data_IF_588016295085
#
_entry.id   IF_588016295085
#
_cell.length_a   1.000
_cell.length_b   1.000
_cell.length_c   1.000
_cell.angle_alpha   90.00
_cell.angle_beta   90.00
_cell.angle_gamma   90.00
#
_symmetry.space_group_name_H-M   'P 1'
#
loop_
_entity.id
_entity.type
_entity.pdbx_description
1 polymer ?
#
# COMPACT_ATOMS: atom_id res chain seq x y z
N UNK A 1 -41.55 8.12 -74.28
CA UNK A 1 -40.84 6.71 -74.64
C UNK A 1 -39.45 7.06 -73.72
N UNK A 2 -39.40 5.92 -72.69
CA UNK A 2 -37.79 6.25 -72.30
C UNK A 2 -37.13 4.74 -71.92
N UNK A 3 -36.56 4.42 -72.33
CA UNK A 3 -35.82 3.57 -72.54
C UNK A 3 -35.44 3.25 -70.60
N UNK A 4 -35.10 1.82 -70.65
CA UNK A 4 -34.28 1.33 -69.23
C UNK A 4 -32.93 1.45 -69.43
N UNK A 5 -32.12 1.60 -67.97
CA UNK A 5 -30.82 2.00 -67.88
C UNK A 5 -30.12 -0.06 -67.67
N UNK A 6 -29.21 -0.49 -68.42
CA UNK A 6 -28.42 -1.73 -68.37
C UNK A 6 -28.28 -1.73 -66.70
N UNK A 7 -28.49 -2.77 -65.97
CA UNK A 7 -28.05 -2.90 -64.82
C UNK A 7 -26.44 -3.87 -65.10
N UNK A 8 -25.76 -3.10 -64.33
CA UNK A 8 -24.16 -3.89 -64.44
C UNK A 8 -24.65 -5.39 -63.41
N UNK A 9 -23.86 -6.14 -64.37
CA UNK A 9 -23.98 -7.96 -63.45
C UNK A 9 -21.78 -7.60 -62.88
N UNK A 10 -22.23 -7.52 -61.80
CA UNK A 10 -20.58 -7.19 -61.64
C UNK A 10 -20.53 -7.70 -59.87
N UNK A 11 -20.72 -8.61 -59.11
CA UNK A 11 -20.53 -9.08 -58.31
C UNK A 11 -20.74 -10.33 -57.78
N UNK A 12 -20.28 -11.58 -58.26
CA UNK A 12 -20.41 -12.83 -57.90
C UNK A 12 -19.18 -13.72 -57.40
N UNK A 13 -17.99 -13.27 -57.88
CA UNK A 13 -16.46 -13.99 -57.71
C UNK A 13 -15.80 -13.28 -56.50
N UNK A 14 -16.18 -11.88 -55.97
CA UNK A 14 -15.46 -11.43 -54.76
C UNK A 14 -15.28 -11.98 -53.33
N UNK A 15 -16.72 -12.68 -52.90
CA UNK A 15 -17.08 -13.19 -51.89
C UNK A 15 -16.21 -13.88 -51.43
N UNK A 16 -16.17 -15.22 -52.53
CA UNK A 16 -15.24 -16.49 -51.78
C UNK A 16 -13.69 -16.18 -51.32
N UNK A 17 -13.03 -15.10 -52.10
CA UNK A 17 -12.00 -14.57 -51.83
C UNK A 17 -11.17 -14.07 -50.56
N UNK A 18 -12.47 -12.85 -50.52
CA UNK A 18 -12.35 -12.27 -49.16
C UNK A 18 -12.76 -13.36 -48.38
N UNK A 19 -13.43 -14.44 -48.03
CA UNK A 19 -13.50 -15.17 -47.04
C UNK A 19 -12.61 -16.40 -46.73
N UNK A 20 -11.64 -16.55 -47.38
CA UNK A 20 -10.81 -17.51 -47.86
C UNK A 20 -9.12 -16.26 -47.27
N UNK A 21 -9.18 -15.08 -47.39
CA UNK A 21 -8.24 -14.20 -46.68
C UNK A 21 -8.35 -14.15 -45.43
N UNK A 22 -9.83 -13.92 -44.74
CA UNK A 22 -10.14 -13.91 -43.69
C UNK A 22 -9.70 -14.89 -42.87
N UNK A 23 -10.28 -15.70 -42.81
CA UNK A 23 -9.75 -17.27 -42.37
C UNK A 23 -8.21 -17.47 -42.45
N UNK A 24 -7.27 -17.46 -43.37
CA UNK A 24 -6.20 -17.17 -43.24
C UNK A 24 -5.58 -16.29 -42.69
N UNK A 25 -6.29 -15.24 -42.33
CA UNK A 25 -5.20 -14.32 -41.07
C UNK A 25 -5.85 -15.14 -39.90
N UNK A 26 -7.09 -15.04 -39.86
CA UNK A 26 -7.55 -15.80 -38.45
C UNK A 26 -7.13 -16.74 -37.67
N UNK A 27 -6.47 -17.97 -38.82
CA UNK A 27 -5.15 -19.09 -38.50
C UNK A 27 -3.86 -18.54 -37.97
N UNK A 28 -3.61 -18.31 -38.95
CA UNK A 28 -2.04 -17.22 -38.75
C UNK A 28 -1.96 -16.53 -37.20
N UNK A 29 -3.34 -15.55 -37.33
CA UNK A 29 -3.03 -15.09 -35.63
C UNK A 29 -3.04 -15.79 -34.64
N UNK A 30 -3.96 -16.77 -34.71
CA UNK A 30 -4.71 -17.69 -33.55
C UNK A 30 -2.98 -18.34 -33.23
N UNK A 31 -1.94 -19.10 -34.35
CA UNK A 31 -0.82 -19.41 -34.24
C UNK A 31 0.47 -18.62 -33.83
N UNK A 32 -0.09 -17.48 -34.06
CA UNK A 32 0.91 -16.44 -33.63
C UNK A 32 0.64 -15.82 -31.92
N UNK A 33 -0.60 -16.01 -31.84
CA UNK A 33 -0.34 -15.96 -30.01
C UNK A 33 -0.46 -16.84 -29.62
N UNK A 34 -0.16 -17.70 -29.60
CA UNK A 34 -0.16 -19.72 -29.08
C UNK A 34 1.52 -19.34 -29.09
N UNK A 35 2.15 -18.92 -29.59
CA UNK A 35 4.00 -19.00 -29.66
C UNK A 35 4.31 -17.76 -29.19
N UNK A 36 3.94 -17.41 -28.66
CA UNK A 36 4.03 -16.05 -27.57
C UNK A 36 3.91 -16.04 -26.39
N UNK A 37 3.17 -17.41 -25.86
CA UNK A 37 3.05 -16.88 -24.55
C UNK A 37 4.22 -18.07 -24.08
N UNK A 38 5.24 -16.90 -22.50
CA UNK A 38 6.43 -17.67 -22.31
C UNK A 38 5.70 -18.60 -20.76
N UNK A 39 5.53 -19.65 -21.00
CA UNK A 39 5.18 -20.79 -20.23
C UNK A 39 6.02 -20.58 -19.39
N UNK A 40 6.30 -20.07 -17.73
CA UNK A 40 6.89 -19.76 -16.86
C UNK A 40 7.20 -21.19 -16.26
N UNK A 41 8.71 -21.80 -15.74
CA UNK A 41 8.77 -23.21 -15.02
C UNK A 41 7.43 -23.40 -14.08
N UNK A 42 6.66 -24.31 -14.05
CA UNK A 42 5.93 -24.55 -12.63
C UNK A 42 7.53 -25.28 -11.89
N UNK A 43 6.93 -24.71 -10.16
CA UNK A 43 8.00 -25.25 -9.44
C UNK A 43 7.46 -26.52 -9.58
N UNK A 44 8.43 -27.76 -10.02
CA UNK A 44 8.08 -29.21 -9.24
C UNK A 44 8.51 -29.14 -8.03
N UNK A 45 8.92 -28.02 -7.02
CA UNK A 45 8.39 -28.26 -5.90
C UNK A 45 8.13 -29.21 -4.82
N UNK A 46 8.54 -29.27 -3.64
CA UNK A 46 7.56 -30.04 -2.73
C UNK A 46 6.56 -29.01 -2.49
N UNK A 47 5.60 -29.93 -1.49
CA UNK A 47 4.02 -29.28 -1.59
C UNK A 47 4.03 -28.43 -0.43
N UNK A 48 5.53 -28.07 0.23
CA UNK A 48 5.89 -27.10 1.07
C UNK A 48 6.49 -25.94 0.34
N UNK A 49 7.67 -26.03 -0.12
CA UNK A 49 7.64 -25.14 -1.42
C UNK A 49 6.85 -24.51 -2.02
N UNK A 50 5.97 -24.73 -2.69
CA UNK A 50 4.47 -24.42 -3.64
C UNK A 50 3.95 -23.53 -2.69
N UNK A 51 3.60 -23.74 -1.17
CA UNK A 51 2.98 -23.39 -0.24
C UNK A 51 3.81 -21.83 -0.10
N UNK A 52 4.90 -22.53 0.40
CA UNK A 52 6.21 -21.00 0.72
C UNK A 52 6.31 -19.93 -0.39
N UNK A 53 6.10 -20.67 -1.89
CA UNK A 53 5.96 -19.64 -3.10
C UNK A 53 4.87 -18.76 -3.21
N UNK A 54 4.05 -19.24 -2.99
CA UNK A 54 2.44 -18.52 -3.08
C UNK A 54 2.56 -17.78 -1.90
N UNK A 55 2.89 -17.89 -0.75
CA UNK A 55 2.39 -17.40 0.25
C UNK A 55 3.26 -15.63 0.21
N UNK A 56 4.92 -15.73 -0.56
CA UNK A 56 5.77 -14.58 -1.05
C UNK A 56 5.09 -14.24 -1.86
N UNK A 57 4.54 -14.30 -3.61
CA UNK A 57 3.90 -13.89 -4.39
C UNK A 57 1.97 -13.37 -3.90
N UNK A 58 2.05 -13.96 -3.08
CA UNK A 58 1.05 -13.48 -2.36
C UNK A 58 0.82 -11.92 -1.08
N UNK A 59 2.30 -12.09 -0.75
CA UNK A 59 2.88 -11.01 0.03
C UNK A 59 3.28 -9.73 -0.83
N UNK A 60 3.58 -10.18 -2.29
CA UNK A 60 3.85 -9.19 -2.96
C UNK A 60 2.93 -8.45 -3.54
N UNK A 61 1.89 -9.12 -4.12
CA UNK A 61 0.41 -8.57 -4.47
C UNK A 61 -0.15 -7.62 -3.52
N UNK A 62 -0.24 -7.83 -2.62
CA UNK A 62 -0.70 -7.01 -1.16
C UNK A 62 0.38 -5.71 -1.22
N UNK A 63 1.68 -5.75 -1.15
CA UNK A 63 2.34 -4.94 -1.02
C UNK A 63 2.63 -3.87 -2.11
N UNK A 64 2.26 -4.39 -3.66
CA UNK A 64 2.15 -4.05 -4.62
C UNK A 64 0.51 -3.07 -5.22
N UNK A 65 -0.19 -3.43 -4.28
CA UNK A 65 -2.08 -3.43 -4.20
C UNK A 65 -2.52 -4.02 -5.50
N UNK A 66 -1.99 -4.86 -5.56
CA UNK A 66 -2.33 -5.90 -6.67
C UNK A 66 -3.50 -6.68 -6.32
N UNK A 67 -3.37 -6.63 -4.94
CA UNK A 67 -4.68 -7.66 -4.37
C UNK A 67 -6.07 -6.50 -4.18
N UNK A 68 -5.81 -5.51 -4.16
CA UNK A 68 -6.74 -4.32 -4.32
C UNK A 68 -7.21 -4.67 -2.31
N UNK A 69 -8.71 -4.75 -2.89
CA UNK A 69 -9.22 -5.03 -0.84
C UNK A 69 -9.25 -6.41 -0.79
N UNK A 70 -8.64 -6.91 0.26
CA UNK A 70 -8.41 -8.22 0.92
C UNK A 70 -9.00 -8.26 3.01
N UNK A 71 -9.89 -9.09 3.30
CA UNK A 71 -10.06 -9.30 4.27
C UNK A 71 -9.39 -9.59 5.28
N UNK A 72 -8.42 -10.97 4.85
CA UNK A 72 -7.84 -11.41 5.93
C UNK A 72 -6.91 -12.75 5.61
N UNK A 73 -6.07 -12.43 6.08
CA UNK A 73 -4.31 -13.34 5.37
C UNK A 73 -5.09 -14.94 5.61
N UNK A 74 -4.60 -15.35 4.43
CA UNK A 74 -4.54 -16.86 3.89
C UNK A 74 -4.29 -17.50 5.21
N UNK A 75 -4.59 -18.41 5.39
CA UNK A 75 -4.80 -19.24 6.80
C UNK A 75 -3.51 -20.41 6.54
N UNK A 76 -3.29 -20.22 5.28
CA UNK A 76 -2.16 -21.32 4.87
C UNK A 76 -0.97 -20.17 4.61
N UNK A 77 -0.98 -18.74 5.10
CA UNK A 77 0.31 -18.48 4.79
C UNK A 77 0.98 -17.46 6.36
N UNK A 78 0.13 -17.63 7.44
CA UNK A 78 0.55 -17.58 8.73
C UNK A 78 1.58 -17.80 9.46
N UNK A 79 2.22 -18.36 8.72
CA UNK A 79 3.58 -19.14 9.03
C UNK A 79 4.29 -18.39 8.26
N UNK A 80 4.22 -18.39 7.31
CA UNK A 80 5.29 -17.52 6.48
C UNK A 80 5.18 -15.96 6.75
N UNK A 81 4.18 -15.29 6.99
CA UNK A 81 3.95 -14.25 7.37
C UNK A 81 4.74 -13.99 8.97
N UNK A 82 4.47 -15.01 9.81
CA UNK A 82 4.80 -14.67 11.19
C UNK A 82 6.50 -15.11 11.05
N UNK A 83 7.30 -16.02 10.25
CA UNK A 83 8.65 -15.95 9.67
C UNK A 83 9.12 -14.82 8.86
N UNK A 84 8.42 -13.82 8.26
CA UNK A 84 8.71 -12.26 7.89
C UNK A 84 9.05 -11.85 8.66
N UNK A 85 8.11 -11.52 9.63
CA UNK A 85 8.15 -10.55 10.63
C UNK A 85 9.22 -11.10 11.56
N UNK A 86 9.24 -12.49 12.12
CA UNK A 86 10.27 -12.43 13.11
C UNK A 86 12.08 -12.73 12.62
N UNK A 87 12.07 -12.89 11.18
CA UNK A 87 13.46 -12.85 10.16
C UNK A 87 13.56 -11.86 10.23
N UNK A 88 15.21 -11.61 9.16
CA UNK A 88 15.74 -9.88 9.11
C UNK A 88 14.99 -9.59 7.88
N UNK A 89 14.39 -10.29 6.79
CA UNK A 89 13.73 -10.09 5.24
C UNK A 89 13.16 -8.58 5.78
N UNK A 90 11.94 -8.73 6.87
CA UNK A 90 11.06 -7.80 7.59
C UNK A 90 12.19 -6.45 7.38
N UNK A 91 13.31 -6.14 8.11
CA UNK A 91 14.16 -5.31 8.70
C UNK A 91 14.92 -4.64 7.33
N UNK A 92 15.09 -5.68 6.50
CA UNK A 92 15.70 -5.35 5.24
C UNK A 92 15.00 -4.39 4.25
N UNK A 93 13.65 -5.56 4.16
CA UNK A 93 12.62 -4.80 3.11
C UNK A 93 12.49 -3.08 3.71
N UNK A 94 12.24 -2.79 5.19
CA UNK A 94 12.08 -1.31 5.61
C UNK A 94 13.21 -0.52 5.49
N UNK A 95 14.75 -1.20 5.75
CA UNK A 95 15.77 -0.21 5.73
C UNK A 95 15.64 0.04 4.06
N UNK A 96 15.84 -0.62 3.35
CA UNK A 96 15.80 -0.52 2.20
C UNK A 96 14.46 0.63 1.48
N UNK A 97 13.10 0.73 2.33
CA UNK A 97 12.67 1.56 1.17
C UNK A 97 13.00 2.94 2.26
N UNK A 98 13.42 3.07 3.90
CA UNK A 98 13.78 4.41 4.05
C UNK A 98 14.98 4.87 3.58
N UNK A 99 16.13 4.10 2.81
CA UNK A 99 17.24 4.54 2.11
C UNK A 99 16.92 5.81 0.78
N UNK A 100 15.82 4.80 0.46
CA UNK A 100 14.97 5.47 -0.93
C UNK A 100 14.57 6.82 -0.61
N UNK A 101 13.58 6.79 0.52
CA UNK A 101 13.27 7.60 1.24
C UNK A 101 13.78 8.95 1.44
N UNK A 102 14.85 8.54 2.41
CA UNK A 102 15.89 9.82 2.52
C UNK A 102 16.43 10.06 1.52
N UNK A 103 16.87 9.15 -0.20
CA UNK A 103 17.34 9.71 -0.89
C UNK A 103 16.49 10.60 -1.96
N UNK A 104 15.35 10.28 -2.12
CA UNK A 104 14.40 11.64 -2.66
C UNK A 104 13.98 12.72 -1.82
N UNK A 105 14.16 12.58 -0.47
CA UNK A 105 14.15 13.46 0.50
C UNK A 105 15.29 14.87 0.25
N UNK A 106 16.42 14.22 -0.03
CA UNK A 106 18.10 14.94 -0.52
C UNK A 106 17.45 15.62 -1.12
N UNK A 107 16.62 15.79 -2.56
CA UNK A 107 16.35 16.23 -3.66
C UNK A 107 15.00 17.29 -3.36
N UNK A 108 14.95 17.54 -2.30
CA UNK A 108 14.15 18.35 -1.55
C UNK A 108 14.37 19.74 -1.57
N UNK A 109 13.83 20.72 -2.65
CA UNK A 109 14.78 21.96 -1.95
C UNK A 109 13.76 22.87 -0.74
N UNK A 110 14.27 22.50 0.48
CA UNK A 110 13.14 23.11 1.71
C UNK A 110 13.22 24.80 1.48
N UNK A 111 12.17 25.77 1.46
CA UNK A 111 11.88 26.94 1.80
C UNK A 111 12.06 27.06 2.82
N UNK A 112 11.98 26.65 4.03
CA UNK A 112 12.54 27.54 5.39
C UNK A 112 11.35 28.09 5.87
N UNK A 113 10.21 27.79 5.50
CA UNK A 113 8.95 28.42 6.32
C UNK A 113 7.85 27.79 7.15
N UNK A 114 8.75 26.69 7.39
CA UNK A 114 7.78 25.75 7.81
C UNK A 114 6.22 24.90 7.33
N UNK A 115 6.69 24.97 5.95
CA UNK A 115 5.53 24.67 5.20
C UNK A 115 5.91 23.11 4.51
N UNK A 116 7.10 23.30 4.28
CA UNK A 116 7.43 21.88 3.33
C UNK A 116 7.46 20.46 4.36
N UNK A 117 6.07 19.53 4.19
CA UNK A 117 6.14 18.92 4.92
C UNK A 117 6.24 17.27 4.51
N UNK A 118 6.69 16.24 5.67
CA UNK A 118 6.28 14.87 5.30
C UNK A 118 5.40 14.52 6.65
N UNK A 119 4.52 13.56 5.96
CA UNK A 119 3.86 13.08 6.90
C UNK A 119 4.23 11.13 7.28
N UNK A 120 3.56 11.10 8.55
CA UNK A 120 3.82 9.51 8.90
C UNK A 120 2.58 8.88 9.39
N UNK A 121 2.44 7.75 9.24
CA UNK A 121 1.08 7.22 10.14
C UNK A 121 2.06 6.50 11.14
N UNK A 122 1.20 6.25 12.40
CA UNK A 122 1.84 5.71 13.05
C UNK A 122 1.97 4.34 13.50
N UNK A 123 0.73 3.23 13.60
CA UNK A 123 0.56 2.10 13.43
C UNK A 123 1.28 1.04 12.52
N UNK A 124 2.37 0.49 12.78
CA UNK A 124 3.25 -0.39 11.88
C UNK A 124 4.12 0.51 10.78
N UNK A 125 4.19 1.73 11.05
CA UNK A 125 5.50 2.84 10.51
C UNK A 125 5.86 3.49 11.68
N UNK A 126 5.46 3.99 12.52
CA UNK A 126 6.61 4.74 13.55
C UNK A 126 6.46 3.55 14.69
N UNK A 127 5.77 2.86 15.07
CA UNK A 127 5.14 2.41 16.18
C UNK A 127 4.85 0.73 15.49
N UNK A 128 5.59 0.01 16.08
CA UNK A 128 4.99 -2.00 15.87
C UNK A 128 4.00 -2.48 16.96
N UNK A 129 3.20 -2.70 16.51
CA UNK A 129 2.17 -3.66 17.24
C UNK A 129 2.35 -5.36 17.27
N UNK A 130 3.53 -5.60 16.31
CA UNK A 130 4.23 -6.91 16.33
C UNK A 130 3.83 -7.62 17.18
N UNK A 131 4.08 -7.42 18.54
CA UNK A 131 4.13 -7.87 19.52
C UNK A 131 2.14 -8.05 20.09
N UNK A 132 1.34 -7.32 20.01
CA UNK A 132 0.27 -7.93 19.93
C UNK A 132 -0.27 -8.85 19.17
N UNK A 133 -0.20 -8.46 17.90
CA UNK A 133 -0.37 -9.34 16.21
C UNK A 133 0.13 -10.53 16.53
N UNK A 134 1.26 -11.00 17.02
CA UNK A 134 1.91 -12.45 17.56
C UNK A 134 1.07 -13.26 18.50
N UNK A 135 0.67 -12.35 19.31
CA UNK A 135 -0.48 -13.06 20.52
C UNK A 135 -1.45 -13.09 19.88
N UNK A 136 -2.26 -12.59 18.78
CA UNK A 136 -3.18 -12.57 18.11
C UNK A 136 -3.22 -13.59 16.89
N UNK A 137 -2.24 -14.28 16.55
CA UNK A 137 -2.12 -14.79 14.78
C UNK A 137 -1.94 -14.42 13.81
N UNK A 138 -1.08 -12.80 13.77
CA UNK A 138 -0.36 -11.78 12.80
C UNK A 138 -1.84 -11.84 11.63
N UNK A 139 -2.74 -11.22 12.19
CA UNK A 139 -4.10 -10.48 11.43
C UNK A 139 -5.02 -11.41 11.05
N UNK A 140 -5.26 -12.30 11.73
CA UNK A 140 -6.47 -13.13 12.05
C UNK A 140 -7.40 -13.69 10.72
N UNK A 141 -7.07 -15.18 10.97
CA UNK A 141 -8.38 -16.21 10.65
C UNK A 141 -9.53 -15.43 10.11
N UNK A 142 -10.68 -15.89 10.16
CA UNK A 142 -11.26 -15.96 10.09
C UNK A 142 -12.80 -16.28 11.13
N UNK A 143 -11.74 -16.85 12.01
CA UNK A 143 -12.27 -17.74 13.40
C UNK A 143 -11.68 -16.38 14.53
N UNK A 144 -10.91 -15.66 14.26
CA UNK A 144 -10.13 -15.08 15.31
C UNK A 144 -10.31 -13.01 15.09
N UNK A 145 -11.32 -12.94 14.12
CA UNK A 145 -11.83 -11.23 13.96
C UNK A 145 -10.90 -10.07 14.67
N UNK A 146 -10.85 -9.39 13.80
CA UNK A 146 -9.96 -7.72 14.78
C UNK A 146 -11.14 -7.84 15.84
N UNK A 147 -10.53 -7.80 16.91
CA UNK A 147 -11.12 -7.34 18.38
C UNK A 147 -10.43 -5.82 18.68
N UNK A 148 -10.94 -4.82 17.96
CA UNK A 148 -11.10 -3.45 18.35
C UNK A 148 -10.92 -3.02 20.07
N UNK A 149 -11.43 -3.95 20.71
CA UNK A 149 -11.54 -3.19 22.11
C UNK A 149 -9.85 -3.75 22.98
N UNK A 150 -9.65 -5.15 22.69
CA UNK A 150 -8.58 -5.87 22.61
C UNK A 150 -6.93 -4.76 22.08
N UNK A 151 -7.52 -4.24 20.64
CA UNK A 151 -6.39 -3.63 20.32
C UNK A 151 -6.70 -2.15 21.09
N UNK A 152 -7.36 -1.78 21.41
CA UNK A 152 -7.54 0.03 22.03
C UNK A 152 -6.96 -0.69 23.67
N UNK A 153 -7.04 -1.93 24.07
CA UNK A 153 -6.60 -2.15 25.41
C UNK A 153 -4.71 -2.51 25.47
N UNK A 154 -4.76 -2.72 23.94
CA UNK A 154 -3.19 -2.95 24.22
C UNK A 154 -2.34 -1.17 24.11
N UNK A 155 -3.05 -0.11 22.79
CA UNK A 155 -2.73 1.18 22.80
C UNK A 155 -2.39 2.21 23.59
N UNK A 156 -3.46 1.72 25.22
CA UNK A 156 -3.31 2.32 26.41
C UNK A 156 -2.81 2.45 26.98
N UNK A 157 -2.17 1.10 26.80
CA UNK A 157 -0.55 0.81 27.97
C UNK A 157 0.28 1.56 27.57
N UNK A 158 0.61 1.82 26.08
CA UNK A 158 1.54 2.86 26.05
C UNK A 158 3.13 2.38 25.73
N UNK A 159 2.78 1.19 25.39
CA UNK A 159 4.61 0.15 25.52
C UNK A 159 4.67 -0.47 24.06
N UNK A 160 4.37 0.29 22.89
CA UNK A 160 4.85 -0.30 21.42
C UNK A 160 6.00 0.68 20.95
N UNK A 161 6.88 -1.02 20.68
CA UNK A 161 8.41 -0.27 20.35
C UNK A 161 8.23 0.39 19.35
N UNK A 162 9.56 1.92 19.18
CA UNK A 162 10.07 1.90 17.94
C UNK A 162 10.46 1.15 16.79
N UNK A 163 10.02 1.32 15.17
CA UNK A 163 11.05 0.71 14.48
C UNK A 163 12.30 1.50 14.18
N UNK A 164 13.35 0.91 14.31
CA UNK A 164 14.47 1.56 14.55
C UNK A 164 14.69 2.73 13.19
N UNK A 165 14.38 1.45 12.18
CA UNK A 165 14.90 2.33 10.46
C UNK A 165 13.59 3.90 10.45
N UNK A 166 12.19 3.75 10.96
CA UNK A 166 11.70 4.95 11.05
C UNK A 166 12.16 5.88 12.02
N UNK A 167 12.66 5.51 12.93
CA UNK A 167 13.04 6.68 13.92
C UNK A 167 14.39 7.15 13.38
N UNK A 168 15.06 6.41 12.75
CA UNK A 168 16.30 6.89 11.83
C UNK A 168 15.72 8.28 10.63
N UNK A 169 14.86 7.45 9.82
CA UNK A 169 14.33 8.53 8.56
C UNK A 169 13.47 9.54 9.48
N UNK A 170 12.89 9.38 10.40
CA UNK A 170 11.81 10.41 11.25
C UNK A 170 13.27 11.71 11.57
N UNK A 171 14.29 11.31 12.40
CA UNK A 171 15.72 12.05 12.76
C UNK A 171 16.32 12.95 11.92
N UNK A 172 16.47 11.91 10.56
CA UNK A 172 17.13 12.58 8.99
C UNK A 172 16.25 13.43 8.53
N UNK A 173 15.20 13.51 8.32
CA UNK A 173 14.19 14.10 7.60
C UNK A 173 14.13 15.74 8.75
N UNK A 174 14.11 15.56 10.15
CA UNK A 174 13.54 16.60 10.33
C UNK A 174 15.37 17.73 10.84
N UNK A 175 16.41 16.92 10.45
CA UNK A 175 17.74 17.82 10.06
C UNK A 175 18.01 17.84 9.10
N UNK A 176 17.04 17.45 7.96
CA UNK A 176 17.08 18.20 6.09
C UNK A 176 16.05 19.17 6.64
N UNK A 177 15.13 19.54 7.51
CA UNK A 177 14.48 20.99 7.50
C UNK A 177 12.78 20.58 7.62
N UNK A 178 12.33 18.86 6.82
CA UNK A 178 10.85 18.96 7.13
C UNK A 178 10.30 19.16 8.19
N UNK A 179 9.04 19.50 7.89
CA UNK A 179 8.04 19.71 9.28
C UNK A 179 7.43 18.30 8.97
N UNK A 180 7.34 17.83 10.32
CA UNK A 180 6.71 16.67 10.62
C UNK A 180 5.07 16.24 10.87
N UNK A 181 4.54 15.88 10.20
CA UNK A 181 3.04 15.84 10.60
C UNK A 181 2.66 14.25 10.71
N UNK A 182 2.19 14.14 11.89
CA UNK A 182 1.59 12.54 12.10
C UNK A 182 0.61 12.67 11.91
N UNK A 183 -0.29 11.45 11.38
CA UNK A 183 -1.59 11.45 10.45
C UNK A 183 -2.03 10.04 10.65
N UNK A 184 -2.91 9.55 11.88
CA UNK A 184 -3.37 8.28 12.44
C UNK A 184 -4.64 7.88 12.01
N UNK A 185 -4.91 7.03 11.75
CA UNK A 185 -6.44 6.33 12.36
C UNK A 185 -6.82 6.09 13.72
N UNK A 186 -6.47 6.20 14.58
CA UNK A 186 -6.29 6.28 16.57
C UNK A 186 -7.32 7.49 16.49
N UNK A 187 -8.05 7.12 17.88
CA UNK A 187 -9.16 7.97 18.13
C UNK A 187 -8.49 9.33 18.96
N UNK A 188 -9.11 10.12 18.56
CA UNK A 188 -8.68 11.65 19.56
C UNK A 188 -8.41 10.84 20.94
N UNK A 189 -9.87 10.35 21.60
CA UNK A 189 -9.46 9.63 22.90
C UNK A 189 -7.98 9.07 23.17
N UNK A 190 -7.41 8.68 22.72
CA UNK A 190 -5.83 7.82 22.86
C UNK A 190 -4.96 8.96 22.26
N UNK A 191 -5.18 10.20 22.39
CA UNK A 191 -3.87 11.22 22.19
C UNK A 191 -3.22 10.77 23.25
N UNK A 192 -3.41 11.03 24.38
CA UNK A 192 -2.36 11.32 25.61
C UNK A 192 -1.45 10.09 25.72
N UNK A 193 -2.16 8.61 25.05
CA UNK A 193 -1.20 7.26 25.32
C UNK A 193 -0.06 7.43 24.51
N UNK A 194 -1.12 8.00 22.52
CA UNK A 194 -0.14 7.77 21.66
C UNK A 194 1.23 8.69 21.55
N UNK A 195 1.02 10.19 22.47
CA UNK A 195 1.84 10.91 22.65
C UNK A 195 3.02 10.19 23.23
N UNK A 196 2.54 9.83 24.64
CA UNK A 196 3.51 9.21 25.62
C UNK A 196 4.01 8.36 25.14
N UNK A 197 3.64 7.69 24.50
CA UNK A 197 3.86 6.48 23.82
C UNK A 197 5.29 6.95 22.62
N UNK A 198 5.08 7.78 21.86
CA UNK A 198 6.02 8.25 20.79
C UNK A 198 6.98 8.71 21.72
N UNK A 199 6.88 9.66 22.65
CA UNK A 199 8.16 10.54 23.31
C UNK A 199 9.23 9.50 24.05
N UNK A 200 8.37 8.37 24.32
CA UNK A 200 9.30 7.28 25.02
C UNK A 200 10.11 6.75 24.59
N UNK A 201 9.92 6.39 23.43
CA UNK A 201 10.42 5.33 22.05
C UNK A 201 11.30 6.63 21.38
N UNK A 202 11.35 7.81 21.45
CA UNK A 202 12.46 8.92 21.09
C UNK A 202 11.48 9.56 20.02
N UNK A 203 10.68 9.78 19.41
CA UNK A 203 10.12 10.41 18.62
C UNK A 203 9.42 11.90 19.15
N UNK A 204 9.93 13.05 18.65
CA UNK A 204 9.58 14.52 19.51
C UNK A 204 9.73 15.40 18.21
N UNK A 205 8.68 16.52 18.67
CA UNK A 205 8.94 17.74 17.91
C UNK A 205 8.46 17.97 16.35
N UNK A 206 7.02 17.18 16.44
CA UNK A 206 6.44 17.00 14.74
C UNK A 206 5.61 18.58 15.39
N UNK A 207 5.21 19.13 13.98
CA UNK A 207 4.16 19.97 14.23
C UNK A 207 2.36 19.27 14.83
N UNK A 208 1.96 18.45 13.91
CA UNK A 208 1.04 18.03 14.27
C UNK A 208 0.76 16.54 14.52
N UNK A 209 0.15 16.34 15.54
CA UNK A 209 -0.69 14.89 15.31
C UNK A 209 -2.03 14.90 15.53
N UNK A 210 -2.49 14.46 14.04
CA UNK A 210 -4.19 14.62 13.72
C UNK A 210 -4.26 12.62 13.85
N UNK A 211 -5.54 12.70 14.83
CA UNK A 211 -6.23 11.98 15.18
C UNK A 211 -8.12 11.83 14.78
N UNK A 212 -8.51 11.01 14.58
CA UNK A 212 -9.93 10.68 14.10
C UNK A 212 -10.74 11.74 15.35
N UNK A 213 -11.52 12.45 14.75
CA UNK A 213 -12.56 13.07 15.69
C UNK A 213 -13.86 12.49 15.55
N UNK A 214 -14.78 12.92 16.13
CA UNK A 214 -16.33 12.68 16.11
C UNK A 214 -17.13 12.70 14.86
N UNK A 215 -16.34 13.73 14.33
CA UNK A 215 -16.81 14.07 12.82
C UNK A 215 -16.26 13.23 11.65
N UNK A 216 -15.10 12.20 12.32
CA UNK A 216 -14.58 11.70 11.44
C UNK A 216 -15.08 9.97 11.66
N UNK A 217 -16.14 9.80 12.27
CA UNK A 217 -16.29 8.20 12.66
C UNK A 217 -16.85 7.45 11.44
N UNK A 218 -16.63 6.82 11.12
CA UNK A 218 -17.64 5.82 9.95
C UNK A 218 -17.09 6.06 8.86
N UNK A 219 -15.69 6.84 8.33
CA UNK A 219 -15.06 7.05 7.30
C UNK A 219 -14.33 5.80 7.26
N UNK A 220 -14.28 5.55 6.06
CA UNK A 220 -12.75 4.70 5.44
C UNK A 220 -11.77 5.64 5.67
N UNK A 221 -10.49 4.55 6.14
CA UNK A 221 -9.73 5.02 6.56
C UNK A 221 -8.51 5.66 5.17
N UNK A 222 -9.15 5.37 3.87
CA UNK A 222 -8.75 5.98 2.61
C UNK A 222 -9.20 7.93 2.21
N UNK A 223 -10.91 7.54 2.85
CA UNK A 223 -11.19 9.01 2.76
C UNK A 223 -10.92 9.94 4.02
N UNK A 224 -10.88 9.49 5.58
CA UNK A 224 -10.13 9.99 6.59
C UNK A 224 -9.15 10.89 5.98
N UNK A 225 -8.02 9.88 5.93
CA UNK A 225 -6.82 10.48 5.52
C UNK A 225 -6.73 11.32 4.68
N UNK A 226 -7.02 11.26 3.48
CA UNK A 226 -6.84 12.38 2.10
C UNK A 226 -8.07 13.38 2.54
N UNK A 227 -8.86 13.27 3.53
CA UNK A 227 -9.39 14.98 3.61
C UNK A 227 -8.35 15.84 4.37
N UNK A 228 -7.72 14.65 5.61
CA UNK A 228 -6.83 15.96 6.17
C UNK A 228 -5.33 16.10 5.83
N UNK A 229 -5.36 15.37 4.82
CA UNK A 229 -4.07 16.18 3.38
C UNK A 229 -4.50 17.04 3.18
N UNK A 230 -6.05 16.99 2.69
CA UNK A 230 -6.56 18.16 1.73
C UNK A 230 -6.60 19.21 2.64
N UNK A 231 -6.83 19.64 3.85
CA UNK A 231 -7.05 20.11 4.60
C UNK A 231 -5.45 20.93 4.98
N UNK A 232 -4.67 20.29 4.92
CA UNK A 232 -3.21 20.75 5.21
C UNK A 232 -2.49 21.14 3.59
N UNK A 233 -3.10 20.83 2.75
CA UNK A 233 -3.01 21.59 1.01
C UNK A 233 -3.23 23.07 1.05
N UNK A 234 -4.78 23.07 1.98
CA UNK A 234 -5.75 24.16 1.97
C UNK A 234 -4.91 25.28 2.78
N UNK A 235 -4.33 24.99 3.61
CA UNK A 235 -3.18 25.56 4.72
C UNK A 235 -2.37 26.10 4.58
N UNK A 236 -1.62 25.49 2.89
CA UNK A 236 -0.42 26.23 2.74
C UNK A 236 0.76 25.15 2.64
N UNK A 237 0.50 23.84 3.38
CA UNK A 237 1.73 22.87 3.20
C UNK A 237 1.86 22.04 2.55
N UNK A 238 2.83 22.03 1.62
CA UNK A 238 3.37 21.07 0.68
C UNK A 238 3.87 20.23 1.45
N UNK A 239 3.30 18.84 0.58
CA UNK A 239 3.18 16.95 0.80
C UNK A 239 4.46 17.10 0.31
N UNK A 240 5.63 16.87 0.52
CA UNK A 240 6.72 16.26 -0.38
C UNK A 240 6.67 14.74 -0.04
N UNK A 241 6.27 14.17 0.84
CA UNK A 241 6.82 13.00 1.53
C UNK A 241 5.38 12.35 2.37
N UNK A 242 5.04 11.60 2.53
CA UNK A 242 4.00 10.36 3.06
C UNK A 242 4.55 9.37 3.18
N UNK A 243 4.54 8.73 4.33
CA UNK A 243 5.15 7.19 4.53
C UNK A 243 3.99 6.63 5.61
N UNK A 244 3.39 5.20 5.02
CA UNK A 244 2.59 4.90 5.36
C UNK A 244 2.94 3.05 5.61
N UNK A 245 2.19 2.14 6.16
CA UNK A 245 1.69 0.65 5.76
C UNK A 245 0.97 0.04 4.85
N UNK A 246 -0.01 1.12 5.02
CA UNK A 246 -1.40 0.75 4.49
C UNK A 246 -1.65 1.70 2.92
N UNK A 247 -2.79 1.36 2.17
CA UNK A 247 -2.11 1.86 1.14
C UNK A 247 -4.10 3.35 1.49
N UNK A 248 -4.37 2.76 2.04
CA UNK A 248 -5.17 4.08 2.48
C UNK A 248 -4.49 5.44 3.00
N UNK A 249 -3.19 5.31 3.39
CA UNK A 249 -2.46 6.38 3.63
C UNK A 249 -1.86 7.00 2.75
N UNK A 250 -1.74 6.59 1.83
CA UNK A 250 -0.87 6.62 0.47
C UNK A 250 -1.86 6.68 -0.66
N UNK A 251 -2.95 6.64 -0.89
CA UNK A 251 -3.68 7.24 -1.95
C UNK A 251 -4.80 8.22 -1.85
N UNK A 252 -5.50 8.70 -2.87
CA UNK A 252 -6.52 9.83 -3.38
C UNK A 252 -5.85 10.61 -3.72
N UNK A 253 -6.68 12.07 -4.41
CA UNK A 253 -6.10 13.07 -4.67
C UNK A 253 -5.61 13.92 -3.92
N UNK A 254 -5.53 14.50 -2.68
CA UNK A 254 -4.31 14.67 -1.90
C UNK A 254 -2.97 14.01 -1.37
N UNK A 255 -2.54 13.92 -2.61
CA UNK A 255 -1.69 13.05 -2.67
C UNK A 255 0.28 13.41 -2.36
N UNK A 256 0.99 13.00 -1.90
CA UNK A 256 3.05 13.24 -1.63
C UNK A 256 3.27 13.79 -2.85
N UNK A 257 4.28 14.33 -2.82
CA UNK A 257 4.85 14.54 -4.15
C UNK A 257 5.45 12.82 -4.47
N UNK A 258 6.01 12.20 -3.71
CA UNK A 258 5.90 11.16 -3.14
C UNK A 258 5.85 10.63 -2.54
N UNK A 259 4.92 8.97 -2.36
CA UNK A 259 4.85 8.23 -0.76
C UNK A 259 5.67 7.10 -1.57
N UNK A 260 5.31 6.49 0.26
CA UNK A 260 6.78 5.34 0.40
C UNK A 260 5.69 4.49 1.73
N UNK A 261 5.29 3.38 0.90
CA UNK A 261 4.73 2.04 1.53
C UNK A 261 5.70 1.23 2.20
N UNK A 262 5.51 1.42 3.62
CA UNK A 262 6.11 0.23 4.67
C UNK A 262 5.67 -0.90 4.20
N UNK A 263 6.25 -2.21 4.52
CA UNK A 263 5.77 -3.51 4.77
C UNK A 263 4.36 -3.89 5.38
N UNK A 264 3.46 -4.61 5.33
CA UNK A 264 2.64 -4.80 6.51
C UNK A 264 1.56 -5.75 5.53
N UNK A 265 1.88 -7.24 5.66
CA UNK A 265 1.13 -7.95 5.28
C UNK A 265 0.11 -8.88 5.81
N UNK A 266 -0.04 -7.97 7.23
CA UNK A 266 -1.05 -8.57 8.52
C UNK A 266 -2.23 -8.24 8.08
N UNK A 267 -2.74 -7.02 7.99
CA UNK A 267 -4.28 -6.84 7.57
C UNK A 267 -4.21 -5.61 6.38
N UNK A 268 -5.62 -5.28 6.17
CA UNK A 268 -5.99 -4.20 5.28
C UNK A 268 -6.92 -3.52 5.78
N UNK A 269 -6.41 -1.94 5.53
CA UNK A 269 -7.48 -1.03 6.26
C UNK A 269 -7.86 -0.29 4.95
N UNK A 270 -9.12 -0.16 4.42
CA UNK A 270 -9.72 0.39 3.62
C UNK A 270 -9.60 1.71 3.33
#
# INVERSE_FOLDING_TARGET
>A
MASPPRGVLMSLFVLPLLALLINCCHKNLATSIRTSIIKLPGSDGSRSDAADTYCESWRLAVETNNAGAWDVLPSSCVDSVARYFNGDQYGSDYYVIVDYALAFAKTVKISGDGKDVWIFDIDETLLTNIGYYRAHGYGVSRSEPFDSKSFNEWVVQGTAPAFAASLRMYNALKKLGFTIILLTGRDEDQRSFTEANLRDVGYSGWERLILRGPDDQGKSATNYKLEQRSKLIDQGFKIHGNTGDQWSDLLGFAVADRSFKVPNPMHYIP
#
